data_IF_990322213464
#
_entry.id   IF_990322213464
#
_cell.length_a   1.000
_cell.length_b   1.000
_cell.length_c   1.000
_cell.angle_alpha   90.00
_cell.angle_beta   90.00
_cell.angle_gamma   90.00
#
_symmetry.space_group_name_H-M   'P 1'
#
loop_
_entity.id
_entity.type
_entity.pdbx_description
1 polymer ?
#
# COMPACT_ATOMS: atom_id res chain seq x y z
N UNK A 1 14.24 -12.08 -34.82
CA UNK A 1 13.90 -13.09 -33.07
C UNK A 1 13.29 -12.29 -32.26
N UNK A 2 12.36 -13.56 -31.52
CA UNK A 2 11.63 -13.40 -30.35
C UNK A 2 11.50 -11.85 -29.97
N UNK A 3 10.88 -11.09 -30.39
CA UNK A 3 8.97 -11.19 -29.49
C UNK A 3 8.85 -10.63 -27.81
N UNK A 4 9.19 -8.96 -27.65
CA UNK A 4 8.54 -8.54 -26.40
C UNK A 4 7.67 -9.18 -25.50
N UNK A 5 8.23 -9.92 -24.89
CA UNK A 5 6.92 -10.04 -23.23
C UNK A 5 7.35 -9.42 -22.47
N UNK A 6 7.73 -8.48 -21.10
CA UNK A 6 7.83 -7.73 -20.53
C UNK A 6 6.54 -8.22 -19.67
N UNK A 7 6.23 -9.35 -18.93
CA UNK A 7 5.62 -9.83 -18.03
C UNK A 7 5.04 -8.75 -17.07
N UNK A 8 3.93 -7.59 -17.75
CA UNK A 8 3.47 -6.50 -16.78
C UNK A 8 3.52 -6.63 -15.46
N UNK A 9 4.38 -6.51 -14.91
CA UNK A 9 3.94 -7.07 -13.54
C UNK A 9 2.57 -6.04 -12.47
N UNK A 10 1.82 -6.91 -12.16
CA UNK A 10 0.43 -6.21 -11.46
C UNK A 10 0.77 -5.14 -10.38
N UNK A 11 0.16 -4.36 -10.35
CA UNK A 11 -0.11 -3.52 -8.85
C UNK A 11 -1.36 -3.78 -8.48
N UNK A 12 -1.88 -3.73 -7.04
CA UNK A 12 -2.94 -3.06 -6.50
C UNK A 12 -3.26 -1.57 -6.08
N UNK A 13 -3.96 -1.05 -7.03
CA UNK A 13 -4.45 0.33 -7.13
C UNK A 13 -3.61 1.22 -8.29
N UNK A 14 -2.45 0.48 -9.47
CA UNK A 14 -1.93 0.87 -10.66
C UNK A 14 -2.76 1.74 -11.29
N UNK A 15 -3.92 1.19 -11.36
CA UNK A 15 -5.24 1.90 -12.03
C UNK A 15 -5.18 3.61 -11.37
N UNK A 16 -4.70 3.88 -10.42
CA UNK A 16 -5.01 5.40 -9.87
C UNK A 16 -3.63 6.07 -9.61
N UNK A 17 -2.50 5.39 -9.86
CA UNK A 17 -1.16 5.84 -9.93
C UNK A 17 -0.65 6.60 -11.25
N UNK A 18 0.16 7.65 -10.93
CA UNK A 18 1.00 8.23 -12.51
C UNK A 18 2.45 7.06 -12.73
N UNK A 19 2.01 6.83 -14.00
CA UNK A 19 3.20 6.13 -14.94
C UNK A 19 4.56 6.10 -14.66
N UNK A 20 5.38 5.15 -13.93
CA UNK A 20 6.36 5.30 -13.93
C UNK A 20 7.45 4.30 -14.60
N UNK A 21 8.62 5.10 -15.15
CA UNK A 21 9.74 4.60 -15.75
C UNK A 21 10.33 3.39 -14.53
N UNK A 22 10.58 2.13 -15.01
CA UNK A 22 11.98 1.24 -15.54
C UNK A 22 12.48 0.51 -13.98
N UNK A 23 12.51 0.98 -13.63
CA UNK A 23 12.57 -0.03 -11.70
C UNK A 23 11.84 0.13 -10.80
N UNK A 24 11.08 -0.96 -10.80
CA UNK A 24 10.05 -1.54 -9.94
C UNK A 24 10.37 -2.91 -9.25
N UNK A 25 10.65 -2.88 -7.64
CA UNK A 25 10.84 -3.36 -6.85
C UNK A 25 9.61 -4.09 -6.56
N UNK A 26 9.44 -5.72 -7.46
CA UNK A 26 8.59 -6.43 -7.67
C UNK A 26 8.82 -7.43 -5.84
N UNK A 27 7.68 -8.02 -5.95
CA UNK A 27 7.48 -8.26 -4.33
C UNK A 27 6.58 -9.71 -4.65
N UNK A 28 6.57 -10.98 -3.97
CA UNK A 28 6.07 -12.35 -4.56
C UNK A 28 4.44 -11.86 -3.82
N UNK A 29 3.68 -12.78 -4.36
CA UNK A 29 2.02 -12.27 -4.44
C UNK A 29 1.94 -12.58 -2.31
N UNK A 30 2.70 -13.94 -1.79
CA UNK A 30 2.53 -14.07 -0.02
C UNK A 30 3.40 -13.20 0.20
N UNK A 31 4.52 -11.77 0.13
CA UNK A 31 5.43 -10.84 0.88
C UNK A 31 4.05 -9.73 0.49
N UNK A 32 3.17 -9.52 -0.81
CA UNK A 32 2.46 -8.60 -1.39
C UNK A 32 1.18 -8.91 0.05
N UNK A 33 0.68 -9.98 -0.10
CA UNK A 33 -0.35 -10.19 1.11
C UNK A 33 -0.25 -9.49 2.76
N UNK A 34 1.18 -9.97 3.26
CA UNK A 34 1.80 -9.85 4.55
C UNK A 34 1.48 -8.15 4.16
N UNK A 35 2.40 -7.96 3.28
CA UNK A 35 2.27 -6.05 3.50
C UNK A 35 0.91 -5.31 3.61
N UNK A 36 0.06 -6.08 2.85
CA UNK A 36 -1.49 -5.59 3.15
C UNK A 36 -2.17 -5.57 4.52
N UNK A 37 -1.88 -6.71 5.24
CA UNK A 37 -2.12 -7.78 6.76
C UNK A 37 -1.43 -6.24 7.66
N UNK A 38 -0.12 -6.68 7.48
CA UNK A 38 0.38 -5.74 8.47
C UNK A 38 0.11 -3.96 8.31
N UNK A 39 0.23 -3.30 7.07
CA UNK A 39 -0.20 -1.93 7.05
C UNK A 39 -1.54 -1.74 7.44
N UNK A 40 -2.49 -2.11 7.11
CA UNK A 40 -4.01 -2.17 7.45
C UNK A 40 -4.51 -2.50 8.58
N UNK A 41 -3.61 -3.27 9.34
CA UNK A 41 -3.68 -3.49 10.78
C UNK A 41 -3.36 -2.07 11.75
N UNK A 42 -1.92 -1.49 11.20
CA UNK A 42 -1.16 -0.64 11.58
C UNK A 42 -1.96 0.92 11.49
N UNK A 43 -2.49 0.55 10.08
CA UNK A 43 -3.55 2.01 9.41
C UNK A 43 -4.23 1.86 10.54
N UNK A 44 -4.88 1.00 10.81
CA UNK A 44 -6.42 0.81 11.79
C UNK A 44 -6.04 1.20 13.52
N UNK A 45 -4.83 0.66 13.53
CA UNK A 45 -4.27 1.41 15.17
C UNK A 45 -4.04 2.82 15.16
N UNK A 46 -3.46 3.76 14.04
CA UNK A 46 -3.35 5.07 13.80
C UNK A 46 -5.01 5.28 14.03
N UNK A 47 -6.07 5.15 13.24
CA UNK A 47 -7.01 5.39 13.73
C UNK A 47 -8.07 5.44 14.80
N UNK A 48 -7.52 4.64 15.83
CA UNK A 48 -8.51 4.24 16.99
C UNK A 48 -7.13 5.67 18.02
N UNK A 49 -5.78 5.61 17.76
CA UNK A 49 -5.10 6.64 18.55
C UNK A 49 -6.00 8.25 17.82
N UNK A 50 -6.12 8.51 16.40
CA UNK A 50 -6.70 9.18 16.11
C UNK A 50 -7.88 10.01 17.23
N UNK A 51 -8.81 9.18 16.81
CA UNK A 51 -9.89 9.07 17.39
C UNK A 51 -10.07 9.66 19.16
N UNK A 52 -9.57 8.82 19.73
CA UNK A 52 -9.18 9.08 21.11
C UNK A 52 -8.35 10.54 21.40
N UNK A 53 -7.36 10.73 20.40
CA UNK A 53 -6.43 12.10 20.60
C UNK A 53 -8.21 13.20 19.79
N UNK A 54 -8.77 13.22 18.84
CA UNK A 54 -9.54 14.41 18.32
C UNK A 54 -11.04 14.16 19.36
N UNK A 55 -11.46 13.45 20.29
CA UNK A 55 -12.70 13.57 20.70
C UNK A 55 -12.13 13.71 22.27
N UNK A 56 -11.38 12.22 22.93
CA UNK A 56 -10.70 12.33 24.15
C UNK A 56 -9.92 13.22 24.88
N UNK A 57 -9.25 13.64 23.76
CA UNK A 57 -7.77 14.56 24.66
C UNK A 57 -7.94 16.01 23.99
N UNK A 58 -9.04 16.08 23.15
CA UNK A 58 -9.34 17.24 21.80
C UNK A 58 -7.92 17.95 21.54
N UNK A 59 -6.88 16.89 21.08
CA UNK A 59 -5.87 17.45 20.65
C UNK A 59 -5.75 17.11 19.23
N UNK A 60 -6.99 18.45 18.46
CA UNK A 60 -7.50 18.06 17.58
C UNK A 60 -5.96 17.74 15.99
N UNK A 61 -5.45 18.89 16.14
CA UNK A 61 -4.06 18.66 15.24
C UNK A 61 -2.86 17.63 15.25
N UNK A 62 -2.98 16.73 16.34
CA UNK A 62 -2.33 15.40 16.60
C UNK A 62 -3.39 14.65 15.94
N UNK A 63 -4.66 14.50 16.23
CA UNK A 63 -5.13 13.37 16.59
C UNK A 63 -5.89 13.82 14.07
N UNK A 64 -6.02 14.63 13.68
CA UNK A 64 -5.51 14.85 12.02
C UNK A 64 -4.18 14.06 11.82
N UNK A 65 -3.11 14.61 12.19
CA UNK A 65 -1.69 14.00 11.65
C UNK A 65 -1.53 12.50 11.91
N UNK A 66 -2.12 11.86 12.85
CA UNK A 66 -3.11 10.29 13.01
C UNK A 66 -3.59 9.92 11.92
N UNK A 67 -4.92 11.04 11.69
CA UNK A 67 -5.90 9.82 10.41
C UNK A 67 -4.67 9.83 9.08
N UNK A 68 -4.04 10.67 8.82
CA UNK A 68 -3.54 11.16 7.67
C UNK A 68 -2.51 10.40 7.66
N UNK A 69 -1.80 9.83 8.94
CA UNK A 69 -0.97 8.61 8.93
C UNK A 69 -1.21 7.39 8.56
N UNK A 70 -2.87 6.89 9.30
CA UNK A 70 -3.36 5.80 8.71
C UNK A 70 -3.25 5.55 7.32
N UNK A 71 -4.05 6.66 6.77
CA UNK A 71 -4.33 6.46 6.08
C UNK A 71 -3.25 6.32 4.75
N UNK A 72 -2.02 7.26 5.08
CA UNK A 72 -0.66 6.67 4.25
C UNK A 72 -0.14 5.29 4.27
N UNK A 73 -0.26 4.94 6.08
CA UNK A 73 -0.02 3.24 6.03
C UNK A 73 -0.52 2.07 5.44
N UNK A 74 -2.10 2.76 5.71
CA UNK A 74 -3.04 1.90 4.63
C UNK A 74 -2.81 1.79 3.30
N UNK A 75 -2.27 2.49 2.57
CA UNK A 75 -1.98 2.87 0.98
C UNK A 75 -0.38 1.81 1.34
N UNK A 76 0.19 1.71 1.99
CA UNK A 76 1.35 1.63 1.95
C UNK A 76 1.57 -0.20 0.81
N UNK A 77 0.95 -0.50 0.97
CA UNK A 77 1.25 -1.60 0.10
C UNK A 77 1.00 -1.17 -1.51
N UNK A 78 0.52 -0.65 -2.14
CA UNK A 78 -0.23 0.20 -3.48
C UNK A 78 1.15 0.45 -4.04
N UNK A 79 2.74 1.16 -3.30
CA UNK A 79 3.65 1.33 -3.30
C UNK A 79 4.39 -0.16 -4.07
N UNK A 80 4.08 -1.23 -4.12
CA UNK A 80 4.66 -2.33 -4.45
C UNK A 80 3.81 -3.26 -5.93
N UNK A 81 5.23 -3.63 -6.46
CA UNK A 81 4.88 -4.66 -7.39
C UNK A 81 4.49 -5.79 -7.41
N UNK A 82 3.36 -6.49 -7.74
CA UNK A 82 3.69 -8.65 -7.50
C UNK A 82 3.80 -8.84 -8.66
N UNK A 83 5.25 -9.71 -8.68
CA UNK A 83 5.83 -10.28 -9.64
C UNK A 83 5.47 -11.67 -9.71
N UNK A 84 5.24 -12.70 -10.68
CA UNK A 84 4.78 -13.78 -10.78
C UNK A 84 3.60 -14.08 -10.70
N UNK A 85 2.63 -12.98 -11.11
CA UNK A 85 1.38 -13.21 -11.16
C UNK A 85 0.56 -14.15 -12.29
N UNK A 86 1.37 -14.28 -13.46
CA UNK A 86 1.18 -14.50 -15.06
C UNK A 86 1.90 -16.21 -15.00
N UNK A 87 2.13 -16.83 -14.14
CA UNK A 87 2.87 -17.73 -14.52
C UNK A 87 2.20 -19.45 -14.09
N UNK A 88 0.87 -19.34 -14.10
CA UNK A 88 -0.31 -20.24 -14.34
C UNK A 88 -0.82 -19.89 -15.60
N UNK A 89 -0.24 -20.88 -16.69
CA UNK A 89 -0.75 -21.29 -17.81
C UNK A 89 -0.05 -22.65 -18.38
#
# INVERSE_FOLDING_TARGET
MSKDTKTDAQRFGGEFGPFRKGETTGVSLSTFKTLVWVSNLGGLALVVLALEMLFVQQMFGWGLLALIGGVAIALFPSNYEIVGMNDES
#
